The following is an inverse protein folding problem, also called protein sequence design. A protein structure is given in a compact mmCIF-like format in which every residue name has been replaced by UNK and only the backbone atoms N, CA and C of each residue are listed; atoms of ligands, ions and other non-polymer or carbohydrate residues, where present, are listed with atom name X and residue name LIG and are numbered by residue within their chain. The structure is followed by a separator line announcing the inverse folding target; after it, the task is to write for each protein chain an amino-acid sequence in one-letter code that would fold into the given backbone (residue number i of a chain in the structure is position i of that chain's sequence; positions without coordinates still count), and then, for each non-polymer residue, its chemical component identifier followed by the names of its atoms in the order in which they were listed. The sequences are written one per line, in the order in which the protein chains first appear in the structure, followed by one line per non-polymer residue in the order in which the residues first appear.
data_IF_155377697649
#
_entry.id   IF_155377697649
#
_cell.length_a   1.000
_cell.length_b   1.000
_cell.length_c   1.000
_cell.angle_alpha   90.00
_cell.angle_beta   90.00
_cell.angle_gamma   90.00
#
_symmetry.space_group_name_H-M   'P 1'
#
loop_
_entity.id
_entity.type
_entity.pdbx_description
1 polymer ?
#
# COMPACT_ATOMS: atom_id res chain seq x y z
N UNK A 1 -17.88 -13.15 -10.16
CA UNK A 1 -16.93 -13.56 -9.68
C UNK A 1 -15.37 -13.98 -10.43
N UNK A 2 -14.64 -13.15 -11.00
CA UNK A 2 -14.01 -14.20 -12.06
C UNK A 2 -12.76 -14.98 -11.07
N UNK A 3 -12.90 -16.37 -11.37
CA UNK A 3 -12.24 -17.08 -10.89
C UNK A 3 -10.76 -17.05 -11.23
N UNK A 4 -10.00 -16.86 -10.34
CA UNK A 4 -8.31 -17.30 -10.39
C UNK A 4 -8.27 -18.32 -9.30
N UNK A 5 -7.84 -19.65 -9.91
CA UNK A 5 -7.02 -20.58 -8.78
C UNK A 5 -7.97 -20.76 -7.66
N UNK A 6 -9.62 -20.94 -7.53
CA UNK A 6 -10.38 -21.58 -6.48
C UNK A 6 -10.66 -21.18 -5.59
N UNK A 7 -9.38 -19.81 -5.35
CA UNK A 7 -9.84 -18.71 -4.32
C UNK A 7 -10.92 -17.67 -4.63
N UNK A 8 -11.31 -17.44 -4.08
CA UNK A 8 -13.04 -16.33 -4.74
C UNK A 8 -12.06 -14.80 -4.28
N UNK A 9 -11.25 -14.57 -5.23
CA UNK A 9 -10.41 -13.28 -5.16
C UNK A 9 -11.42 -12.13 -4.50
N UNK A 10 -11.62 -11.18 -3.47
CA UNK A 10 -12.61 -10.20 -3.28
C UNK A 10 -12.31 -9.40 -4.38
N UNK A 11 -13.85 -8.49 -5.06
CA UNK A 11 -13.49 -7.63 -6.14
C UNK A 11 -12.83 -6.75 -5.92
N UNK A 12 -12.48 -6.41 -4.70
CA UNK A 12 -11.56 -5.49 -4.34
C UNK A 12 -10.38 -5.42 -4.94
N UNK A 13 -9.67 -7.17 -4.77
CA UNK A 13 -8.45 -7.31 -5.24
C UNK A 13 -7.47 -6.61 -6.28
N UNK A 14 -7.92 -6.68 -7.16
CA UNK A 14 -7.17 -6.22 -8.01
C UNK A 14 -6.84 -4.83 -8.02
N UNK A 15 -7.71 -3.78 -7.54
CA UNK A 15 -7.76 -2.29 -7.23
C UNK A 15 -6.89 -2.44 -5.83
N UNK A 16 -6.85 -3.65 -4.86
CA UNK A 16 -5.85 -3.39 -3.78
C UNK A 16 -4.60 -3.38 -4.01
N UNK A 17 -4.08 -4.37 -5.07
CA UNK A 17 -2.63 -4.83 -5.81
C UNK A 17 -2.35 -3.25 -6.80
N UNK A 18 -3.35 -2.60 -7.34
CA UNK A 18 -2.94 -1.56 -8.10
C UNK A 18 -2.69 -0.63 -6.90
N UNK A 19 -3.25 0.11 -6.08
CA UNK A 19 -3.26 0.40 -4.86
C UNK A 19 -1.56 0.39 -4.38
N UNK A 20 -1.42 -0.95 -3.69
CA UNK A 20 -0.31 -1.15 -3.26
C UNK A 20 0.93 -0.80 -4.18
N UNK A 21 0.63 -1.39 -5.47
CA UNK A 21 1.57 -1.34 -6.50
C UNK A 21 2.09 0.22 -6.75
N UNK A 22 0.92 1.38 -6.98
CA UNK A 22 1.48 2.80 -6.57
C UNK A 22 2.09 3.06 -5.55
N UNK A 23 1.69 2.50 -4.79
CA UNK A 23 2.03 3.12 -3.21
C UNK A 23 3.96 2.80 -3.23
N UNK A 24 4.20 1.86 -3.43
CA UNK A 24 5.90 1.09 -3.58
C UNK A 24 6.42 2.02 -4.99
N UNK A 25 5.58 2.23 -6.14
CA UNK A 25 6.05 3.06 -6.84
C UNK A 25 6.59 4.30 -6.33
N UNK A 26 5.68 5.02 -5.88
CA UNK A 26 6.09 6.43 -5.59
C UNK A 26 7.09 6.15 -4.60
N UNK A 27 7.58 5.42 -3.76
CA UNK A 27 7.96 5.55 -2.67
C UNK A 27 9.76 4.86 -3.30
N UNK A 28 9.98 4.32 -4.35
CA UNK A 28 11.02 4.18 -4.82
C UNK A 28 11.25 5.81 -5.76
N UNK A 29 10.15 6.06 -6.35
CA UNK A 29 10.44 7.53 -6.99
C UNK A 29 10.77 8.57 -6.15
N UNK A 30 10.58 8.47 -4.64
CA UNK A 30 11.06 9.58 -3.85
C UNK A 30 12.38 9.11 -3.32
N UNK A 31 12.72 7.79 -3.65
CA UNK A 31 13.71 7.14 -2.66
C UNK A 31 15.13 7.81 -3.72
N UNK A 32 14.85 7.58 -5.72
CA UNK A 32 15.74 7.97 -6.44
C UNK A 32 15.67 9.30 -6.83
N UNK A 33 14.52 10.59 -6.58
CA UNK A 33 14.72 11.52 -6.37
C UNK A 33 15.46 12.22 -5.17
N UNK A 34 15.37 11.46 -4.25
CA UNK A 34 16.36 12.17 -2.77
C UNK A 34 17.80 11.49 -3.09
N UNK A 35 17.96 10.28 -3.62
CA UNK A 35 19.42 10.31 -3.75
C UNK A 35 19.96 10.63 -4.99
N UNK A 36 19.53 11.16 -5.90
CA UNK A 36 19.81 12.06 -7.15
C UNK A 36 20.30 13.48 -6.79
N UNK A 37 19.52 14.25 -5.61
CA UNK A 37 19.33 15.35 -4.87
C UNK A 37 20.86 15.21 -3.72
N UNK A 38 20.96 14.12 -3.28
CA UNK A 38 22.40 13.56 -2.64
C UNK A 38 21.88 13.52 -1.05
N UNK A 39 20.65 13.41 -0.94
CA UNK A 39 20.18 13.10 0.42
C UNK A 39 20.79 11.94 1.04
N UNK A 40 21.39 12.10 1.99
CA UNK A 40 21.81 11.16 3.15
C UNK A 40 21.00 10.68 3.53
N UNK A 41 19.00 10.98 3.50
CA UNK A 41 18.12 10.69 4.19
C UNK A 41 17.44 9.93 3.17
N UNK A 42 17.80 9.55 2.10
CA UNK A 42 16.72 8.94 0.97
C UNK A 42 15.96 7.79 1.57
N UNK A 43 17.06 6.68 2.00
CA UNK A 43 15.91 5.61 2.37
C UNK A 43 15.02 6.08 3.54
N UNK A 44 14.76 7.25 4.51
CA UNK A 44 14.27 7.31 5.71
C UNK A 44 12.55 7.97 4.70
N UNK A 45 13.34 8.90 3.47
CA UNK A 45 12.04 9.43 2.99
C UNK A 45 10.98 8.28 2.24
N UNK A 46 11.81 7.08 1.59
CA UNK A 46 11.29 6.08 1.20
C UNK A 46 10.30 5.31 1.80
N UNK A 47 10.92 5.05 3.31
CA UNK A 47 10.29 4.26 4.90
C UNK A 47 9.14 4.95 5.14
N UNK A 48 9.46 6.98 5.41
CA UNK A 48 8.62 7.31 6.09
C UNK A 48 7.08 7.62 4.74
N UNK A 49 6.95 7.28 3.21
CA UNK A 49 6.08 7.21 2.27
C UNK A 49 5.32 6.23 2.29
N UNK A 50 5.98 5.06 2.77
CA UNK A 50 5.59 3.88 2.77
C UNK A 50 4.84 3.80 4.45
N UNK A 51 5.07 4.49 5.74
CA UNK A 51 4.68 3.79 6.63
C UNK A 51 3.44 4.78 6.47
N UNK A 52 3.50 6.57 6.36
CA UNK A 52 2.40 6.96 6.48
C UNK A 52 1.25 6.99 5.34
N UNK A 53 1.73 6.00 4.43
CA UNK A 53 0.62 5.94 3.13
C UNK A 53 -0.03 4.11 3.72
N UNK A 54 0.66 3.05 4.20
CA UNK A 54 0.30 2.05 4.72
C UNK A 54 -0.27 1.69 6.33
N UNK A 55 0.23 2.16 7.06
CA UNK A 55 0.02 2.66 8.46
C UNK A 55 -1.45 2.91 9.11
N UNK A 56 -2.22 4.02 8.34
CA UNK A 56 -3.50 4.02 8.72
C UNK A 56 -4.48 3.16 8.31
N UNK A 57 -4.43 2.72 6.93
CA UNK A 57 -4.74 1.60 6.26
C UNK A 57 -4.57 -0.12 7.14
N UNK A 58 -3.62 -0.35 7.56
CA UNK A 58 -3.67 -1.22 8.40
C UNK A 58 -4.41 -1.22 9.64
N UNK A 59 -3.98 0.05 10.67
CA UNK A 59 -5.01 0.16 11.15
C UNK A 59 -6.69 0.32 11.51
N UNK A 60 -7.21 0.61 9.77
CA UNK A 60 -8.11 1.03 9.99
C UNK A 60 -8.78 -0.37 9.59
N UNK A 61 -8.20 -1.70 8.97
CA UNK A 61 -8.57 -2.85 8.74
C UNK A 61 -8.26 -3.62 9.85
N UNK A 62 -7.45 -3.36 10.81
CA UNK A 62 -7.45 -4.30 12.30
C UNK A 62 -8.62 -3.74 12.93
N UNK A 63 -9.10 -2.30 13.16
CA UNK A 63 -10.24 -2.00 14.14
C UNK A 63 -11.56 -2.46 13.45
N UNK A 64 -11.72 -2.46 11.93
CA UNK A 64 -12.69 -3.35 11.67
C UNK A 64 -12.27 -4.71 11.12
N UNK A 65 -11.54 -5.66 11.49
CA UNK A 65 -11.47 -6.62 10.99
C UNK A 65 -12.62 -7.33 11.47
N UNK A 66 -13.34 -7.84 12.46
CA UNK A 66 -14.47 -8.31 12.91
C UNK A 66 -15.98 -7.59 12.78
N UNK A 67 -15.86 -6.82 12.17
CA UNK A 67 -17.12 -5.82 11.87
C UNK A 67 -17.47 -6.42 10.52
N UNK A 68 -18.61 -7.06 10.03
CA UNK A 68 -19.40 -7.40 9.30
C UNK A 68 -19.98 -6.50 8.19
N UNK A 69 -20.24 -6.22 6.87
CA UNK A 69 -20.79 -5.25 5.61
C UNK A 69 -21.83 -4.93 7.31
N UNK A 70 -22.10 -3.11 7.15
CA UNK A 70 -22.74 -2.59 7.37
C UNK A 70 -24.00 -2.92 6.69
N UNK A 71 -25.18 -3.14 7.33
CA UNK A 71 -26.58 -3.84 6.29
C UNK A 71 -27.18 -2.32 6.24
#
# INVERSE_FOLDING_TARGET
MTLLSGVALPWSLPLTLVVYGVVVAAAAWIYRDARERGSRYAPLWAVATLAFTIVPVLAYLYLHRDAGPAR
#
